data_IF_506198863183
#
_entry.id   IF_506198863183
#
_cell.length_a   1.000
_cell.length_b   1.000
_cell.length_c   1.000
_cell.angle_alpha   90.00
_cell.angle_beta   90.00
_cell.angle_gamma   90.00
#
_symmetry.space_group_name_H-M   'P 1'
#
loop_
_entity.id
_entity.type
_entity.pdbx_description
1 polymer ?
#
# COMPACT_ATOMS: atom_id res chain seq x y z
N UNK A 1 -3.44 -26.59 29.78
CA UNK A 1 -3.21 -27.20 30.92
C UNK A 1 -4.53 -28.23 31.29
N UNK A 2 -5.65 -27.73 31.89
CA UNK A 2 -6.78 -28.42 32.87
C UNK A 2 -7.42 -29.52 31.94
N UNK A 3 -7.44 -29.76 30.30
CA UNK A 3 -8.07 -30.89 29.92
C UNK A 3 -6.98 -32.08 30.23
N UNK A 4 -5.68 -31.87 30.24
CA UNK A 4 -4.45 -33.04 30.90
C UNK A 4 -4.49 -33.53 32.10
N UNK A 5 -5.45 -32.90 32.99
CA UNK A 5 -5.43 -33.36 34.29
C UNK A 5 -6.41 -34.25 34.30
N UNK A 6 -7.93 -34.18 33.62
CA UNK A 6 -9.30 -35.07 33.78
C UNK A 6 -8.18 -36.01 32.99
N UNK A 7 -7.79 -36.39 32.32
CA UNK A 7 -7.62 -38.15 31.06
C UNK A 7 -7.52 -39.09 32.58
N UNK A 8 -7.49 -40.31 32.34
CA UNK A 8 -7.70 -41.13 33.14
C UNK A 8 -6.26 -41.96 32.74
N UNK A 9 -5.74 -42.50 33.58
CA UNK A 9 -4.38 -43.15 33.34
C UNK A 9 -3.04 -42.58 33.46
N UNK A 10 -1.85 -42.82 34.48
CA UNK A 10 -0.88 -42.11 34.86
C UNK A 10 0.02 -42.13 33.18
N UNK A 11 0.05 -42.96 32.23
CA UNK A 11 0.77 -42.79 30.94
C UNK A 11 0.63 -41.55 30.23
N UNK A 12 -1.10 -41.76 30.07
CA UNK A 12 -1.63 -40.17 29.32
C UNK A 12 -1.55 -39.33 29.61
N UNK A 13 -1.40 -39.37 31.00
CA UNK A 13 -1.72 -37.76 31.66
C UNK A 13 0.40 -37.65 31.84
N UNK A 14 0.82 -38.36 31.62
CA UNK A 14 2.78 -38.19 31.59
C UNK A 14 2.88 -37.22 30.18
N UNK A 15 2.37 -38.42 29.35
CA UNK A 15 2.58 -38.22 27.47
C UNK A 15 1.71 -36.84 27.14
N UNK A 16 0.73 -36.54 28.32
CA UNK A 16 0.07 -34.99 27.76
C UNK A 16 0.67 -34.13 28.42
N UNK A 17 1.67 -34.41 29.71
CA UNK A 17 2.27 -33.35 30.38
C UNK A 17 3.59 -33.32 29.57
N UNK A 18 4.43 -34.28 29.22
CA UNK A 18 5.31 -33.75 28.40
C UNK A 18 4.93 -33.48 27.25
N UNK A 19 3.77 -33.75 25.98
CA UNK A 19 3.87 -32.41 25.03
C UNK A 19 3.66 -31.05 25.61
N UNK A 20 2.68 -31.28 26.37
CA UNK A 20 2.78 -29.41 26.51
C UNK A 20 3.67 -28.57 27.08
N UNK A 21 4.82 -29.29 27.54
CA UNK A 21 5.91 -29.23 27.89
C UNK A 21 6.86 -28.87 27.00
N UNK A 22 6.88 -29.65 25.83
CA UNK A 22 7.46 -29.08 24.61
C UNK A 22 7.07 -27.92 24.00
N UNK A 23 5.59 -27.86 23.64
CA UNK A 23 5.04 -26.80 23.38
C UNK A 23 5.31 -26.05 23.89
N UNK A 24 5.25 -25.59 25.38
CA UNK A 24 5.88 -24.30 26.22
C UNK A 24 6.99 -24.31 25.84
N UNK A 25 8.18 -25.20 25.45
CA UNK A 25 9.55 -24.98 25.44
C UNK A 25 9.79 -24.44 24.09
N UNK A 26 9.27 -24.85 23.25
CA UNK A 26 9.28 -24.45 22.03
C UNK A 26 8.43 -22.58 21.48
N UNK A 27 7.29 -22.51 22.07
CA UNK A 27 6.80 -21.26 21.91
C UNK A 27 7.61 -19.90 22.40
N UNK A 28 8.01 -20.57 23.68
CA UNK A 28 9.17 -19.70 24.77
C UNK A 28 10.62 -19.39 23.70
N UNK A 29 10.79 -20.82 22.90
CA UNK A 29 12.05 -20.40 22.56
C UNK A 29 12.01 -19.68 21.17
N UNK A 30 10.61 -19.84 20.61
CA UNK A 30 10.46 -18.85 19.28
C UNK A 30 10.00 -17.30 19.06
N UNK A 31 9.25 -17.41 21.06
CA UNK A 31 9.30 -15.57 21.19
C UNK A 31 10.88 -15.49 21.76
N UNK A 32 11.42 -15.91 22.39
CA UNK A 32 12.71 -15.43 22.50
C UNK A 32 13.75 -15.21 21.48
N UNK A 33 13.61 -15.97 20.30
CA UNK A 33 14.70 -15.70 19.11
C UNK A 33 14.07 -14.80 18.41
N UNK A 34 12.50 -14.47 18.47
CA UNK A 34 12.20 -13.20 17.87
C UNK A 34 12.02 -12.00 18.20
N UNK A 35 12.76 -11.59 19.37
CA UNK A 35 13.09 -10.33 20.12
C UNK A 35 14.26 -9.47 19.12
N UNK A 36 15.57 -10.66 18.92
CA UNK A 36 16.14 -10.14 17.68
C UNK A 36 15.87 -9.26 16.61
N UNK A 37 14.95 -9.74 15.78
CA UNK A 37 14.65 -9.33 14.93
C UNK A 37 12.99 -8.22 14.92
N UNK A 38 12.73 -8.25 16.15
CA UNK A 38 11.61 -7.54 16.64
C UNK A 38 12.21 -6.31 17.26
N UNK A 39 13.31 -6.17 18.16
CA UNK A 39 14.20 -4.77 18.12
C UNK A 39 15.02 -4.15 17.30
N UNK A 40 14.85 -4.42 16.15
CA UNK A 40 15.91 -3.71 14.86
C UNK A 40 15.40 -2.34 14.94
N UNK A 41 14.10 -2.00 15.04
CA UNK A 41 13.37 -0.77 15.39
C UNK A 41 14.46 0.60 16.15
N UNK A 42 14.85 -0.48 17.36
CA UNK A 42 15.54 0.60 18.37
C UNK A 42 16.78 0.31 18.60
N UNK A 43 18.17 0.63 18.28
CA UNK A 43 19.27 0.68 18.55
C UNK A 43 19.75 -0.37 19.85
N UNK A 44 19.35 0.59 21.03
CA UNK A 44 19.42 0.28 22.31
C UNK A 44 18.85 -0.74 22.69
N UNK A 45 17.27 -0.81 22.41
CA UNK A 45 16.77 -2.51 22.82
C UNK A 45 17.70 -3.15 22.65
N UNK A 46 18.06 -3.30 20.92
CA UNK A 46 18.85 -4.72 20.49
C UNK A 46 20.33 -4.43 20.87
N UNK A 47 20.89 -3.45 21.20
CA UNK A 47 21.93 -4.07 21.34
C UNK A 47 22.50 -4.16 23.09
N UNK A 48 21.10 -4.20 23.67
CA UNK A 48 20.90 -4.26 25.16
C UNK A 48 20.46 -5.89 25.62
N UNK A 49 20.08 -6.51 24.13
CA UNK A 49 19.18 -8.01 24.00
C UNK A 49 20.73 -8.83 24.65
N UNK A 50 20.33 -9.63 25.87
CA UNK A 50 20.92 -10.87 26.47
C UNK A 50 21.64 -11.34 25.55
N UNK A 51 23.35 -11.39 25.30
CA UNK A 51 24.11 -12.33 23.58
C UNK A 51 23.43 -13.58 23.83
N UNK A 52 23.16 -14.74 24.71
CA UNK A 52 22.56 -15.60 24.35
C UNK A 52 21.35 -15.79 23.25
N UNK A 53 20.45 -14.34 23.65
CA UNK A 53 19.29 -14.72 22.68
C UNK A 53 19.88 -14.36 21.15
N UNK A 54 20.92 -13.78 21.12
CA UNK A 54 21.34 -13.59 19.70
C UNK A 54 22.50 -14.01 19.07
N UNK A 55 23.23 -15.72 19.94
CA UNK A 55 23.73 -16.53 19.31
C UNK A 55 22.44 -17.52 19.43
N UNK A 56 21.11 -17.64 19.82
CA UNK A 56 20.59 -18.56 19.70
C UNK A 56 19.51 -18.15 18.24
N UNK A 57 19.53 -17.18 18.20
CA UNK A 57 18.83 -16.34 16.93
C UNK A 57 19.76 -16.45 15.45
N UNK A 58 21.50 -16.54 15.60
CA UNK A 58 21.79 -16.84 14.78
C UNK A 58 22.12 -18.14 14.59
N UNK A 59 21.89 -19.29 15.23
CA UNK A 59 22.57 -20.84 14.91
C UNK A 59 20.60 -21.22 14.02
N UNK A 60 19.96 -20.51 14.37
CA UNK A 60 18.59 -20.36 13.51
C UNK A 60 18.28 -20.02 12.04
N UNK A 61 19.32 -19.21 12.09
CA UNK A 61 18.26 -17.78 11.30
C UNK A 61 18.97 -18.31 10.21
N UNK A 62 19.79 -19.47 9.53
CA UNK A 62 19.43 -19.98 8.00
C UNK A 62 18.02 -20.86 7.70
N UNK A 63 17.47 -21.19 8.73
CA UNK A 63 16.21 -21.68 8.39
C UNK A 63 15.02 -20.64 8.73
N UNK A 64 15.14 -19.10 8.78
CA UNK A 64 14.13 -18.74 8.59
C UNK A 64 13.20 -18.33 9.65
N UNK A 65 13.28 -19.28 10.91
CA UNK A 65 12.07 -19.31 11.49
C UNK A 65 11.45 -17.97 12.14
N UNK A 66 12.68 -17.00 12.55
CA UNK A 66 11.64 -15.60 12.67
C UNK A 66 12.76 -14.76 12.20
N UNK A 67 11.40 -14.40 11.22
CA UNK A 67 12.07 -12.83 10.59
C UNK A 67 11.47 -11.77 10.84
N UNK A 68 12.16 -10.20 10.90
CA UNK A 68 11.50 -9.17 10.67
C UNK A 68 10.91 -9.16 9.45
N UNK A 69 8.82 -8.43 10.02
CA UNK A 69 7.52 -8.50 9.29
C UNK A 69 8.08 -7.08 8.76
N UNK A 70 8.10 -6.82 7.50
CA UNK A 70 8.33 -5.48 6.56
C UNK A 70 9.05 -5.40 5.91
N UNK A 71 8.17 -4.43 4.20
CA UNK A 71 8.79 -4.14 3.12
C UNK A 71 10.35 -3.85 3.19
N UNK A 72 10.34 -2.57 4.38
CA UNK A 72 11.37 -1.89 4.69
C UNK A 72 12.22 -2.49 6.08
N UNK A 73 12.49 -3.29 6.59
CA UNK A 73 13.09 -3.51 8.02
C UNK A 73 13.63 -2.46 8.37
N UNK A 74 15.00 -2.28 7.62
CA UNK A 74 15.90 -0.76 7.74
C UNK A 74 15.36 0.14 7.42
N UNK A 75 14.68 1.08 7.53
CA UNK A 75 14.08 2.36 6.93
C UNK A 75 15.52 3.32 6.66
N UNK A 76 15.81 3.79 5.42
CA UNK A 76 16.82 4.59 5.42
C UNK A 76 16.83 5.76 5.92
N UNK A 77 17.56 6.87 6.35
CA UNK A 77 17.30 8.07 7.10
C UNK A 77 17.92 8.01 8.05
N UNK A 78 18.60 7.00 9.03
CA UNK A 78 19.12 7.24 10.06
C UNK A 78 20.67 7.82 9.77
N UNK A 79 20.90 9.00 10.20
CA UNK A 79 21.35 10.05 9.70
C UNK A 79 21.38 11.05 9.34
N UNK A 80 20.04 10.90 8.27
CA UNK A 80 19.37 11.89 7.22
C UNK A 80 18.85 11.12 5.82
N UNK A 81 17.81 11.69 5.32
CA UNK A 81 17.17 10.81 4.65
C UNK A 81 18.08 11.32 3.24
N UNK A 82 19.00 10.43 2.49
CA UNK A 82 19.49 11.03 1.06
C UNK A 82 18.14 11.18 -0.10
N UNK A 83 18.88 11.87 -0.57
CA UNK A 83 17.20 12.91 -1.48
C UNK A 83 18.37 13.42 -2.57
N UNK A 84 17.66 13.16 -4.30
CA UNK A 84 18.73 13.72 -5.15
C UNK A 84 17.35 14.93 -6.09
N UNK A 85 18.44 16.02 -6.18
CA UNK A 85 17.43 17.38 -6.44
C UNK A 85 18.37 17.50 -7.49
N UNK A 86 17.23 17.53 -8.69
CA UNK A 86 17.67 17.89 -10.33
C UNK A 86 17.58 19.16 -10.38
N UNK A 87 18.50 19.84 -10.85
CA UNK A 87 18.72 21.17 -11.40
C UNK A 87 18.61 21.73 -12.46
N UNK A 88 17.53 22.41 -13.25
CA UNK A 88 17.68 22.76 -14.68
C UNK A 88 18.22 24.35 -14.71
N UNK A 89 18.84 24.30 -16.29
CA UNK A 89 19.65 25.76 -16.52
C UNK A 89 19.42 25.89 -18.16
N UNK A 90 19.20 27.74 -18.47
CA UNK A 90 19.49 28.00 -19.97
C UNK A 90 20.40 28.36 -20.41
N UNK A 91 21.80 28.40 -19.22
CA UNK A 91 22.61 29.06 -19.75
C UNK A 91 24.12 28.33 -19.00
N UNK A 92 23.24 27.76 -17.95
CA UNK A 92 24.69 26.55 -17.45
C UNK A 92 25.17 27.66 -16.49
N UNK A 93 24.96 28.56 -16.17
CA UNK A 93 25.60 29.44 -15.01
C UNK A 93 24.04 29.84 -13.38
N UNK A 94 22.34 30.22 -13.94
CA UNK A 94 21.99 30.09 -13.14
C UNK A 94 21.31 28.74 -13.51
N UNK A 95 20.84 28.76 -11.95
CA UNK A 95 20.28 26.82 -12.11
C UNK A 95 19.05 27.01 -10.72
N UNK A 96 18.33 26.22 -11.12
CA UNK A 96 17.04 26.23 -10.94
C UNK A 96 16.29 24.54 -10.88
N UNK A 97 16.04 24.54 -9.37
CA UNK A 97 15.56 22.96 -8.62
C UNK A 97 14.14 22.55 -9.20
N UNK A 98 14.05 21.19 -9.60
CA UNK A 98 12.79 20.88 -10.05
C UNK A 98 12.52 20.47 -9.41
N UNK A 99 11.38 21.01 -8.64
CA UNK A 99 10.68 20.66 -7.06
C UNK A 99 9.46 19.34 -7.71
N UNK A 100 9.56 18.37 -7.06
CA UNK A 100 9.11 17.13 -7.09
C UNK A 100 7.57 17.38 -6.12
N UNK A 101 6.74 16.49 -6.94
CA UNK A 101 4.72 16.39 -5.45
C UNK A 101 5.00 16.24 -4.37
N UNK A 102 6.20 14.99 -3.89
CA UNK A 102 5.61 14.22 -3.45
C UNK A 102 7.23 13.75 -1.91
N UNK A 103 7.96 13.66 -2.87
CA UNK A 103 9.77 13.59 -1.99
C UNK A 103 9.40 14.77 -1.36
N UNK A 104 10.67 14.84 -0.04
CA UNK A 104 11.16 15.99 0.32
C UNK A 104 12.11 17.25 -1.53
N UNK A 105 12.07 18.38 -0.95
CA UNK A 105 12.68 19.35 -2.00
C UNK A 105 13.34 20.85 -1.13
N UNK A 106 12.09 21.23 -1.47
CA UNK A 106 11.82 22.83 -1.08
C UNK A 106 11.69 22.73 0.29
N UNK A 107 13.11 23.83 1.26
CA UNK A 107 13.07 23.32 2.58
C UNK A 107 11.57 23.86 4.01
N UNK A 108 11.23 24.75 3.14
CA UNK A 108 9.69 25.02 3.75
C UNK A 108 8.62 24.47 3.34
N UNK A 109 8.72 23.57 2.51
CA UNK A 109 7.30 22.39 1.79
C UNK A 109 7.42 21.46 3.53
N UNK A 110 6.28 21.45 3.39
CA UNK A 110 5.78 20.19 4.85
C UNK A 110 5.21 19.28 4.11
N UNK A 111 5.67 18.07 4.78
CA UNK A 111 5.43 16.66 4.31
C UNK A 111 4.03 16.44 3.86
N UNK A 112 3.77 16.03 2.65
CA UNK A 112 2.42 16.30 2.10
C UNK A 112 1.93 14.44 2.45
N UNK A 113 0.34 14.47 2.76
CA UNK A 113 -0.09 12.94 2.86
C UNK A 113 -0.74 12.68 1.97
N UNK A 114 -0.31 11.53 1.42
CA UNK A 114 -0.73 10.97 -0.15
C UNK A 114 -0.79 9.90 0.22
N UNK A 115 -1.46 8.97 1.95
CA UNK A 115 -1.69 7.72 1.75
C UNK A 115 -3.29 7.75 0.94
N UNK A 116 -4.01 6.89 0.51
CA UNK A 116 -3.41 5.90 0.28
C UNK A 116 -2.57 5.81 -1.89
N UNK A 117 -2.76 7.00 -2.23
CA UNK A 117 -1.72 6.77 -3.15
C UNK A 117 0.05 6.55 -3.54
N UNK A 118 0.42 5.92 -3.90
CA UNK A 118 1.90 5.08 -4.23
C UNK A 118 2.54 6.45 -5.18
N UNK A 119 3.17 7.28 -4.99
CA UNK A 119 4.00 8.05 -6.55
C UNK A 119 5.26 7.32 -6.82
N UNK A 120 4.97 6.61 -7.53
CA UNK A 120 6.22 5.87 -8.21
C UNK A 120 7.69 6.50 -8.90
N UNK A 121 7.57 7.89 -8.86
CA UNK A 121 8.74 8.80 -8.99
C UNK A 121 9.05 8.83 -8.44
N UNK A 122 8.37 9.58 -7.11
CA UNK A 122 9.33 10.28 -5.99
C UNK A 122 9.53 8.80 -5.46
N UNK A 123 9.18 7.56 -5.76
CA UNK A 123 9.53 6.45 -4.94
C UNK A 123 11.07 5.92 -5.51
N UNK A 124 10.81 5.85 -7.19
CA UNK A 124 12.31 5.76 -7.50
C UNK A 124 12.79 6.42 -7.04
N UNK A 125 12.99 7.65 -7.12
CA UNK A 125 13.53 8.91 -7.03
C UNK A 125 14.67 8.00 -5.28
N UNK A 126 13.99 8.28 -4.08
CA UNK A 126 14.54 7.42 -3.19
C UNK A 126 15.12 6.59 -3.05
N UNK A 127 14.97 5.28 -4.25
CA UNK A 127 15.78 4.47 -4.09
C UNK A 127 17.15 4.56 -4.71
N UNK A 128 17.05 5.75 -6.28
CA UNK A 128 18.35 6.19 -6.50
C UNK A 128 19.10 7.08 -5.91
N UNK A 129 18.76 7.29 -4.66
CA UNK A 129 19.38 8.36 -3.44
C UNK A 129 20.46 7.28 -2.33
N UNK A 130 19.62 5.75 -2.86
CA UNK A 130 20.70 4.99 -1.91
C UNK A 130 21.88 4.77 -2.40
N UNK A 131 22.33 4.58 -3.58
CA UNK A 131 23.50 4.08 -4.20
C UNK A 131 23.88 4.74 -5.44
N UNK A 132 25.47 4.91 -6.16
CA UNK A 132 25.56 5.49 -7.07
C UNK A 132 24.90 5.02 -8.07
N UNK A 133 24.62 6.53 -9.05
CA UNK A 133 24.07 6.63 -10.01
C UNK A 133 23.85 5.66 -11.17
N UNK A 134 24.74 4.56 -11.44
CA UNK A 134 25.47 3.65 -12.34
C UNK A 134 23.53 2.69 -11.94
N UNK A 135 23.63 2.33 -10.96
CA UNK A 135 22.27 1.33 -10.21
C UNK A 135 21.24 1.43 -10.43
N UNK A 136 20.90 3.19 -11.08
CA UNK A 136 19.51 3.36 -11.83
C UNK A 136 19.41 4.06 -13.20
N UNK A 137 19.62 3.11 -14.04
CA UNK A 137 19.94 3.36 -15.60
C UNK A 137 18.42 5.02 -16.03
N UNK A 138 17.50 4.30 -15.35
CA UNK A 138 16.33 4.62 -15.53
C UNK A 138 16.39 6.46 -15.33
N UNK A 139 17.09 6.52 -14.50
CA UNK A 139 17.64 7.96 -14.17
C UNK A 139 18.43 8.77 -15.32
N UNK A 140 19.29 8.28 -16.07
CA UNK A 140 19.58 8.86 -17.39
C UNK A 140 18.53 9.17 -18.71
N UNK A 141 17.68 8.66 -18.52
CA UNK A 141 16.37 8.56 -19.54
C UNK A 141 15.54 9.57 -19.14
N UNK A 142 15.44 9.90 -17.62
CA UNK A 142 14.40 10.91 -17.09
C UNK A 142 15.38 12.16 -17.83
N UNK A 143 16.55 12.62 -17.48
CA UNK A 143 17.05 13.34 -17.58
C UNK A 143 17.16 14.15 -19.19
N UNK A 144 17.08 12.98 -20.19
CA UNK A 144 16.88 12.98 -21.45
C UNK A 144 15.80 13.70 -21.97
N UNK A 145 14.63 13.02 -21.47
CA UNK A 145 13.48 13.40 -21.50
C UNK A 145 12.94 14.38 -20.94
N UNK A 146 13.35 15.01 -19.53
CA UNK A 146 13.30 16.81 -19.12
C UNK A 146 14.39 17.35 -20.46
N UNK A 147 15.29 17.75 -20.37
CA UNK A 147 15.92 18.10 -22.16
C UNK A 147 14.99 18.24 -23.27
N UNK A 148 14.19 16.92 -23.75
CA UNK A 148 13.38 17.16 -24.72
C UNK A 148 12.21 18.06 -24.32
N UNK A 149 11.87 18.23 -23.52
CA UNK A 149 10.52 18.84 -22.95
C UNK A 149 9.39 18.16 -23.18
N UNK A 150 9.66 16.71 -22.69
CA UNK A 150 8.75 16.00 -22.83
C UNK A 150 7.12 15.97 -22.18
N UNK A 151 6.40 15.99 -22.30
CA UNK A 151 5.30 16.66 -21.17
C UNK A 151 4.71 15.75 -20.69
N UNK A 152 4.43 14.36 -21.18
CA UNK A 152 4.42 13.15 -20.32
C UNK A 152 5.39 12.58 -19.45
N UNK A 153 6.46 13.16 -19.10
CA UNK A 153 7.18 13.29 -17.76
C UNK A 153 7.39 14.40 -17.18
N UNK A 154 6.90 15.35 -17.78
CA UNK A 154 7.19 16.61 -16.34
C UNK A 154 5.49 16.25 -15.90
N UNK A 155 4.39 16.15 -16.53
CA UNK A 155 3.32 15.41 -15.89
C UNK A 155 3.65 14.50 -14.58
N UNK A 156 4.71 13.84 -14.86
CA UNK A 156 5.34 12.91 -13.02
C UNK A 156 6.09 13.48 -12.38
N UNK A 157 6.29 14.69 -12.59
CA UNK A 157 7.15 15.37 -11.38
C UNK A 157 6.43 16.00 -10.78
N UNK A 158 5.33 16.79 -11.75
CA UNK A 158 4.29 18.28 -11.40
C UNK A 158 2.74 17.95 -12.20
N UNK A 159 2.34 17.33 -11.46
CA UNK A 159 0.46 17.57 -11.85
C UNK A 159 -0.30 19.17 -12.35
N UNK A 160 0.82 20.20 -11.36
CA UNK A 160 0.08 21.83 -11.62
C UNK A 160 1.25 22.27 -12.68
N UNK A 161 1.71 21.90 -13.94
CA UNK A 161 2.68 22.33 -14.91
C UNK A 161 3.23 23.94 -14.48
N UNK A 162 2.47 24.77 -14.28
CA UNK A 162 3.18 26.01 -13.61
C UNK A 162 3.70 26.60 -12.42
N UNK A 163 3.78 25.02 -11.76
CA UNK A 163 5.02 25.00 -10.94
C UNK A 163 6.42 24.72 -11.07
N UNK A 164 6.01 23.79 -12.14
CA UNK A 164 7.41 23.53 -13.34
C UNK A 164 8.16 24.44 -13.88
N UNK A 165 9.61 24.64 -13.46
CA UNK A 165 10.35 26.29 -13.50
C UNK A 165 10.70 26.31 -15.16
N UNK A 166 10.83 25.02 -16.08
CA UNK A 166 10.94 25.05 -17.35
C UNK A 166 9.28 24.56 -18.10
N UNK A 167 8.07 25.48 -17.30
CA UNK A 167 6.84 25.05 -18.45
C UNK A 167 7.01 25.70 -19.67
N UNK A 168 7.40 27.12 -20.11
CA UNK A 168 7.82 27.46 -21.01
C UNK A 168 8.87 27.35 -22.17
N UNK A 169 9.55 26.36 -22.10
CA UNK A 169 10.84 26.28 -22.67
C UNK A 169 11.64 25.35 -21.85
N UNK A 170 12.23 23.70 -22.91
CA UNK A 170 13.12 22.93 -21.56
C UNK A 170 14.13 23.98 -21.45
N UNK A 171 15.29 23.21 -20.10
CA UNK A 171 16.16 23.19 -19.92
C UNK A 171 17.34 23.21 -20.90
N UNK A 172 17.82 23.92 -21.53
CA UNK A 172 19.37 23.68 -21.91
C UNK A 172 20.21 22.88 -21.28
N UNK A 173 20.58 23.14 -19.93
CA UNK A 173 21.12 21.79 -19.28
C UNK A 173 20.69 21.47 -17.98
N UNK A 174 21.12 19.97 -17.60
CA UNK A 174 20.59 19.47 -16.57
C UNK A 174 21.47 19.10 -16.03
N UNK A 175 21.50 19.06 -14.14
CA UNK A 175 22.34 18.45 -13.37
C UNK A 175 21.60 18.17 -12.40
N UNK A 176 22.43 16.87 -11.17
CA UNK A 176 21.94 16.21 -9.87
C UNK A 176 22.57 16.11 -9.20
N UNK A 177 22.18 16.91 -7.62
CA UNK A 177 23.01 16.52 -6.69
C UNK A 177 22.66 15.57 -5.36
N UNK A 178 22.88 14.82 -4.72
CA UNK A 178 22.82 14.34 -3.55
C UNK A 178 23.00 15.13 -2.54
N UNK A 179 21.69 15.25 -1.40
CA UNK A 179 21.69 16.07 -0.57
C UNK A 179 21.31 14.80 0.61
N UNK A 180 21.33 15.43 1.96
CA UNK A 180 20.78 14.54 3.04
C UNK A 180 19.99 15.37 3.72
N UNK A 181 18.98 15.09 3.93
CA UNK A 181 17.79 15.86 4.58
C UNK A 181 17.66 15.30 5.97
N UNK A 182 16.93 16.41 7.02
CA UNK A 182 16.15 15.94 8.33
C UNK A 182 15.02 16.64 8.71
N UNK A 183 14.57 16.67 9.19
CA UNK A 183 13.32 17.68 9.56
C UNK A 183 14.03 18.50 10.35
N UNK A 184 13.84 20.21 10.42
CA UNK A 184 14.35 20.81 11.77
C UNK A 184 13.74 20.67 12.90
N UNK A 185 14.86 20.58 13.96
CA UNK A 185 14.61 20.59 15.30
C UNK A 185 13.76 21.70 15.83
N UNK A 186 13.05 21.90 16.83
CA UNK A 186 12.20 22.82 18.06
C UNK A 186 13.56 23.53 17.64
N UNK A 187 13.33 24.97 18.65
CA UNK A 187 14.27 25.90 19.14
C UNK A 187 14.11 25.69 20.16
N UNK A 188 15.06 26.58 21.11
CA UNK A 188 15.35 25.76 22.77
C UNK A 188 14.46 27.25 23.39
N UNK A 189 13.61 27.86 22.99
CA UNK A 189 12.05 28.50 23.32
C UNK A 189 11.29 27.70 23.20
N UNK A 190 11.16 26.67 22.54
CA UNK A 190 10.15 25.73 22.16
C UNK A 190 9.26 26.12 21.01
N UNK A 191 9.76 27.06 20.27
CA UNK A 191 8.96 27.33 19.06
C UNK A 191 9.59 26.60 17.95
N UNK A 192 8.67 26.12 16.88
CA UNK A 192 9.19 25.65 15.51
C UNK A 192 9.91 27.06 14.68
N UNK A 193 10.74 26.55 13.70
CA UNK A 193 11.22 26.80 12.67
C UNK A 193 10.19 27.07 11.76
N UNK A 194 10.63 28.05 10.55
CA UNK A 194 9.80 28.44 9.54
C UNK A 194 10.23 27.53 8.61
N UNK A 195 11.18 26.62 8.47
CA UNK A 195 11.06 25.30 7.75
C UNK A 195 10.70 24.34 7.86
N UNK A 196 10.62 23.01 6.86
CA UNK A 196 9.91 21.88 7.99
C UNK A 196 11.51 20.94 8.01
N UNK A 197 12.69 21.02 6.65
CA UNK A 197 13.57 20.46 6.60
C UNK A 197 14.97 21.64 6.59
N UNK A 198 16.05 20.67 7.20
CA UNK A 198 17.25 21.15 7.13
C UNK A 198 18.48 19.91 5.91
N UNK A 199 18.69 20.54 5.57
CA UNK A 199 19.75 19.97 4.22
C UNK A 199 20.97 19.98 4.21
N UNK A 200 21.91 19.44 4.25
CA UNK A 200 23.43 19.33 3.36
C UNK A 200 24.14 18.69 2.30
N UNK A 201 24.98 19.33 1.61
CA UNK A 201 25.13 18.51 0.54
C UNK A 201 26.07 17.17 0.45
N UNK A 202 25.58 16.12 -0.11
CA UNK A 202 26.28 15.01 0.39
C UNK A 202 27.14 14.90 -1.02
N UNK A 203 26.71 14.96 -2.39
CA UNK A 203 28.21 14.73 -3.10
C UNK A 203 27.23 14.92 -4.71
N UNK A 204 27.85 15.10 -5.59
CA UNK A 204 26.95 15.72 -7.24
C UNK A 204 27.20 14.22 -7.27
N UNK A 205 25.76 13.82 -7.68
CA UNK A 205 24.85 12.43 -8.33
C UNK A 205 24.93 12.46 -10.00
N UNK A 206 24.79 13.32 -10.39
CA UNK A 206 24.47 13.38 -11.89
C UNK A 206 25.68 14.34 -12.37
N UNK A 207 26.77 14.47 -13.31
CA UNK A 207 27.04 15.64 -14.15
C UNK A 207 26.12 16.58 -14.58
N UNK A 208 26.53 17.65 -15.23
CA UNK A 208 26.07 18.36 -16.02
C UNK A 208 25.89 17.91 -17.17
N UNK A 209 24.88 17.42 -17.98
CA UNK A 209 24.22 17.50 -19.09
C UNK A 209 23.77 18.11 -20.10
N UNK A 210 23.37 18.20 -21.33
CA UNK A 210 22.82 18.66 -22.38
C UNK A 210 22.69 17.58 -23.83
N UNK A 211 21.19 18.27 -24.57
CA UNK A 211 21.00 17.08 -25.53
C UNK A 211 22.36 16.91 -26.16
N UNK A 212 22.98 15.71 -26.79
CA UNK A 212 23.81 15.44 -27.62
C UNK A 212 25.13 15.34 -26.54
N UNK A 213 25.24 15.32 -25.44
CA UNK A 213 26.61 14.93 -24.55
C UNK A 213 26.57 13.52 -24.70
N UNK A 214 28.04 13.45 -24.67
CA UNK A 214 28.96 11.86 -24.94
C UNK A 214 28.31 11.39 -23.57
N UNK A 215 28.54 11.65 -23.09
CA UNK A 215 28.24 11.01 -21.44
C UNK A 215 27.15 10.78 -21.42
N UNK A 216 25.67 11.05 -21.57
CA UNK A 216 24.56 11.17 -21.72
C UNK A 216 23.83 9.81 -22.83
N UNK A 217 24.72 10.32 -24.09
CA UNK A 217 24.65 9.22 -24.92
C UNK A 217 25.00 7.88 -24.99
N UNK A 218 26.10 7.81 -24.22
CA UNK A 218 27.06 6.91 -23.57
C UNK A 218 25.87 5.86 -22.75
N UNK A 219 25.20 6.82 -21.36
CA UNK A 219 24.34 5.90 -21.00
C UNK A 219 23.59 5.75 -21.22
N UNK A 220 22.51 6.12 -22.16
CA UNK A 220 21.58 5.42 -22.92
C UNK A 220 21.63 4.54 -23.80
N UNK A 221 22.50 4.47 -24.55
CA UNK A 221 22.86 3.83 -25.15
C UNK A 221 23.13 2.36 -24.53
N UNK A 222 24.08 2.20 -23.84
CA UNK A 222 24.49 0.69 -22.36
C UNK A 222 23.95 0.18 -22.45
N UNK A 223 22.51 1.02 -21.68
CA UNK A 223 21.37 0.70 -21.21
C UNK A 223 20.09 0.32 -22.24
N UNK A 224 20.37 0.41 -23.47
CA UNK A 224 18.98 0.53 -24.71
C UNK A 224 18.25 1.32 -24.46
N UNK A 225 18.14 2.48 -23.79
CA UNK A 225 17.63 3.17 -23.20
C UNK A 225 17.25 4.51 -24.25
N UNK A 226 17.58 4.82 -25.23
CA UNK A 226 18.26 5.62 -26.47
C UNK A 226 16.59 5.11 -27.30
N UNK A 227 16.06 6.16 -28.25
CA UNK A 227 14.91 6.28 -28.71
C UNK A 227 14.94 5.08 -29.76
N UNK A 228 14.63 3.86 -29.43
CA UNK A 228 14.88 2.81 -30.32
C UNK A 228 13.47 1.56 -29.79
N UNK A 229 12.71 2.20 -28.83
CA UNK A 229 11.57 1.22 -29.18
C UNK A 229 10.61 1.54 -30.15
N UNK A 230 10.57 0.52 -31.13
CA UNK A 230 9.37 0.13 -32.01
C UNK A 230 7.96 1.05 -31.93
N UNK A 231 7.19 1.32 -32.43
CA UNK A 231 6.11 2.06 -32.56
C UNK A 231 5.25 1.52 -31.52
N UNK A 232 4.76 1.47 -30.58
CA UNK A 232 3.52 0.74 -29.84
C UNK A 232 2.84 0.91 -30.95
N UNK A 233 1.92 0.07 -31.10
CA UNK A 233 0.89 -0.34 -32.12
C UNK A 233 -0.10 0.44 -31.42
N UNK A 234 -0.75 1.24 -32.09
CA UNK A 234 -1.57 1.44 -31.62
C UNK A 234 -2.86 0.66 -31.65
N UNK A 235 -2.96 0.55 -30.48
CA UNK A 235 -4.27 -0.82 -30.01
C UNK A 235 -5.44 0.01 -30.73
N UNK A 236 -6.36 -0.65 -31.80
CA UNK A 236 -7.40 -0.21 -31.76
C UNK A 236 -8.92 -0.55 -30.56
N UNK A 237 -8.41 -1.43 -29.55
CA UNK A 237 -9.15 -2.14 -28.39
C UNK A 237 -10.09 -0.59 -27.81
N UNK A 238 -11.37 -0.63 -27.66
CA UNK A 238 -12.03 0.32 -26.71
C UNK A 238 -11.76 0.77 -25.62
N UNK A 239 -11.31 -0.39 -25.00
CA UNK A 239 -10.42 0.01 -23.66
C UNK A 239 -9.18 0.71 -23.67
N UNK A 240 -8.34 0.95 -24.55
CA UNK A 240 -7.56 1.88 -24.23
C UNK A 240 -7.83 3.55 -24.60
N UNK A 241 -9.34 3.71 -25.66
CA UNK A 241 -9.41 4.78 -25.93
C UNK A 241 -9.97 5.28 -24.61
N UNK A 242 -11.01 4.50 -23.76
CA UNK A 242 -11.91 4.78 -22.63
C UNK A 242 -10.59 5.09 -21.19
N UNK A 243 -9.74 4.42 -21.36
CA UNK A 243 -8.61 4.78 -20.52
C UNK A 243 -7.87 5.86 -20.68
N UNK A 244 -7.81 6.12 -21.90
CA UNK A 244 -6.73 7.72 -22.53
C UNK A 244 -7.98 8.92 -22.05
N UNK A 245 -9.10 8.36 -22.45
CA UNK A 245 -10.64 9.75 -22.23
C UNK A 245 -10.60 9.84 -20.39
N UNK A 246 -10.67 8.62 -19.55
CA UNK A 246 -10.69 8.79 -18.43
C UNK A 246 -9.33 9.91 -17.77
N UNK A 247 -7.93 9.43 -18.80
CA UNK A 247 -6.71 10.27 -18.34
C UNK A 247 -7.06 11.54 -18.41
N UNK A 248 -7.51 11.98 -19.59
CA UNK A 248 -7.56 13.31 -19.91
C UNK A 248 -8.77 14.05 -19.89
N UNK A 249 -9.39 13.83 -18.75
CA UNK A 249 -10.73 14.46 -17.83
C UNK A 249 -10.16 14.55 -16.53
N UNK A 250 -8.76 13.76 -16.09
CA UNK A 250 -8.15 13.59 -14.81
C UNK A 250 -6.58 14.92 -14.92
N UNK A 251 -6.64 14.68 -16.07
CA UNK A 251 -5.46 16.18 -15.98
C UNK A 251 -5.40 17.24 -15.13
N UNK A 252 -3.92 17.04 -14.82
CA UNK A 252 -3.92 18.32 -13.77
C UNK A 252 -4.24 18.29 -12.55
N UNK A 253 -5.38 17.00 -12.31
CA UNK A 253 -5.69 17.06 -10.61
C UNK A 253 -4.51 15.38 -9.85
N UNK A 254 -4.12 16.22 -8.76
CA UNK A 254 -3.06 15.76 -7.73
C UNK A 254 -4.07 14.24 -7.60
N UNK A 255 -3.19 13.41 -7.65
CA UNK A 255 -3.65 11.95 -7.70
C UNK A 255 -4.28 11.32 -6.36
N UNK A 256 -3.46 12.15 -5.20
CA UNK A 256 -4.16 11.72 -3.80
C UNK A 256 -6.04 12.13 -3.93
N UNK A 257 -6.14 13.38 -4.36
CA UNK A 257 -7.48 14.41 -4.54
C UNK A 257 -8.33 12.99 -5.07
N UNK A 258 -8.02 12.22 -6.55
CA UNK A 258 -8.82 11.71 -7.20
C UNK A 258 -9.09 9.88 -6.02
N UNK A 259 -7.98 9.96 -5.30
CA UNK A 259 -8.07 8.44 -4.94
C UNK A 259 -9.26 8.22 -3.39
N UNK A 260 -9.06 10.16 -2.60
CA UNK A 260 -10.04 10.03 -1.13
C UNK A 260 -11.38 10.79 -2.00
N UNK A 261 -11.94 10.98 -3.31
CA UNK A 261 -12.93 11.59 -3.52
C UNK A 261 -13.95 10.10 -3.72
N UNK A 262 -12.71 9.19 -4.61
CA UNK A 262 -13.17 7.59 -5.24
C UNK A 262 -14.07 7.64 -3.70
N UNK A 263 -13.09 7.15 -2.50
CA UNK A 263 -13.15 6.53 -1.39
C UNK A 263 -14.15 7.09 -0.51
N UNK A 264 -14.48 8.29 -1.13
CA UNK A 264 -15.35 9.09 -0.31
C UNK A 264 -16.81 9.14 -0.91
N UNK A 265 -16.62 9.12 -2.05
CA UNK A 265 -17.88 9.09 -2.66
C UNK A 265 -18.41 7.19 -2.72
N UNK A 266 -17.56 6.25 -2.74
CA UNK A 266 -17.62 5.12 -2.25
C UNK A 266 -18.56 4.91 -0.51
N UNK A 267 -17.96 5.60 0.30
CA UNK A 267 -18.71 5.18 1.18
C UNK A 267 -19.68 5.89 1.74
N UNK A 268 -20.06 7.45 1.11
CA UNK A 268 -21.33 7.97 0.87
C UNK A 268 -22.13 7.53 0.27
N UNK A 269 -22.05 6.71 -0.75
CA UNK A 269 -22.73 5.29 -1.30
C UNK A 269 -23.37 4.48 -0.52
N UNK A 270 -22.94 3.83 0.15
CA UNK A 270 -22.83 2.77 1.07
C UNK A 270 -23.53 3.19 2.36
N UNK A 271 -23.22 4.40 2.77
CA UNK A 271 -24.01 4.50 3.86
C UNK A 271 -25.72 5.32 3.65
N UNK A 272 -25.22 5.99 2.48
CA UNK A 272 -27.14 5.85 1.37
C UNK A 272 -28.02 4.76 1.84
N UNK A 273 -26.75 3.64 1.34
CA UNK A 273 -28.00 2.39 0.65
C UNK A 273 -28.53 1.69 2.06
N UNK A 274 -27.23 1.68 3.39
CA UNK A 274 -27.55 0.99 4.53
C UNK A 274 -29.11 1.83 5.32
N UNK A 275 -28.73 3.33 5.11
CA UNK A 275 -30.17 4.48 5.32
C UNK A 275 -31.54 3.87 4.72
N UNK A 276 -31.25 3.99 3.31
CA UNK A 276 -32.09 3.62 2.80
C UNK A 276 -32.91 2.33 3.35
N UNK A 277 -31.73 1.28 3.50
CA UNK A 277 -32.69 -0.16 3.89
C UNK A 277 -33.21 -0.22 4.95
N UNK A 278 -32.49 0.61 6.17
CA UNK A 278 -33.41 0.79 7.29
C UNK A 278 -34.73 1.72 7.60
N UNK A 279 -34.85 2.28 6.51
CA UNK A 279 -36.19 3.08 6.06
C UNK A 279 -36.77 1.57 5.74
N UNK A 280 -36.76 1.28 4.57
CA UNK A 280 -37.85 0.06 3.89
C UNK A 280 -37.80 -0.94 5.08
N UNK A 281 -36.90 -1.47 6.08
CA UNK A 281 -37.46 -2.04 7.02
C UNK A 281 -38.03 -2.14 7.97
N UNK A 282 -38.30 -0.26 8.49
CA UNK A 282 -39.02 0.60 9.45
C UNK A 282 -39.99 0.67 8.68
N UNK A 283 -40.03 0.67 7.46
CA UNK A 283 -41.54 0.85 6.76
C UNK A 283 -42.56 -0.19 6.82
N UNK A 284 -41.86 -1.50 6.49
CA UNK A 284 -42.35 -2.70 6.11
C UNK A 284 -42.99 -2.97 7.96
N UNK A 285 -41.85 -3.10 9.08
CA UNK A 285 -42.39 -3.41 10.43
C UNK A 285 -43.62 -2.01 10.85
N UNK A 286 -43.98 -1.03 10.22
CA UNK A 286 -44.59 0.05 10.82
C UNK A 286 -45.93 -0.35 10.05
N UNK A 287 -45.66 -0.98 9.24
CA UNK A 287 -46.96 -1.84 8.09
C UNK A 287 -47.84 -2.99 8.44
N UNK A 288 -46.48 -3.77 8.97
CA UNK A 288 -47.27 -5.02 9.62
C UNK A 288 -48.03 -4.81 11.21
N UNK A 289 -47.67 -3.83 11.82
CA UNK A 289 -47.99 -3.57 13.02
C UNK A 289 -49.13 -2.43 12.85
N UNK A 290 -49.41 -2.08 11.70
CA UNK A 290 -50.75 -1.23 11.62
C UNK A 290 -51.76 -2.83 10.80
N UNK A 291 -51.26 -3.35 10.30
CA UNK A 291 -52.17 -4.76 9.57
C UNK A 291 -52.63 -5.46 10.98
N UNK A 292 -51.90 -5.56 11.83
CA UNK A 292 -52.30 -6.52 13.55
C UNK A 292 -52.76 -5.93 14.54
N UNK A 293 -52.79 -4.51 14.17
CA UNK A 293 -53.74 -3.42 15.24
C UNK A 293 -55.07 -3.68 14.58
N UNK A 294 -55.54 -3.55 12.89
CA UNK A 294 -56.39 -3.35 11.78
C UNK A 294 -57.38 -4.67 12.34
N UNK A 295 -56.55 -5.97 12.66
CA UNK A 295 -57.32 -7.18 13.00
C UNK A 295 -57.43 -7.37 14.46
N UNK A 296 -56.47 -6.94 15.47
CA UNK A 296 -57.51 -6.79 16.62
C UNK A 296 -58.44 -5.60 16.72
N UNK A 297 -58.68 -4.51 16.18
CA UNK A 297 -59.91 -3.94 16.37
C UNK A 297 -60.71 -4.79 15.28
N UNK A 298 -60.99 -5.52 14.71
CA UNK A 298 -61.59 -5.58 13.85
C UNK A 298 -62.74 -7.07 14.95
N UNK A 299 -61.76 -7.87 15.51
CA UNK A 299 -61.96 -8.70 16.50
C UNK A 299 -62.67 -8.89 17.61
N UNK A 300 -62.50 -7.50 18.25
CA UNK A 300 -63.14 -6.83 19.32
C UNK A 300 -64.78 -6.00 18.80
N UNK A 301 -64.69 -5.95 17.08
CA UNK A 301 -66.12 -5.42 17.01
C UNK A 301 -67.47 -6.60 16.45
N UNK A 302 -66.45 -7.64 16.01
CA UNK A 302 -67.23 -9.32 15.84
C UNK A 302 -67.44 -9.43 16.98
N UNK A 303 -67.10 -9.50 18.57
CA UNK A 303 -67.37 -9.97 19.57
C UNK A 303 -67.92 -8.81 20.29
N UNK A 304 -68.47 -7.64 19.70
CA UNK A 304 -69.64 -7.22 20.55
C UNK A 304 -70.41 -7.04 19.61
N UNK A 305 -70.76 -7.43 18.00
CA UNK A 305 -71.82 -7.90 17.42
C UNK A 305 -72.37 -9.55 18.11
N UNK A 306 -72.07 -10.70 18.40
CA UNK A 306 -71.91 -11.73 18.51
C UNK A 306 -72.28 -11.94 19.98
N UNK A 307 -72.92 -11.34 20.99
CA UNK A 307 -73.91 -10.96 21.76
C UNK A 307 -75.35 -10.71 21.82
N UNK A 308 -75.71 -10.17 20.54
CA UNK A 308 -77.32 -10.04 20.58
C UNK A 308 -77.82 -10.37 19.58
N UNK A 309 -76.75 -11.63 18.90
CA UNK A 309 -77.99 -12.75 18.24
C UNK A 309 -77.73 -14.08 18.01
N UNK A 310 -77.93 -15.01 19.07
CA UNK A 310 -77.42 -16.40 19.13
C UNK A 310 -78.92 -16.55 19.85
N UNK A 311 -80.08 -16.92 19.06
CA UNK A 311 -81.49 -17.60 19.23
C UNK A 311 -82.18 -18.50 18.25
N UNK A 312 -82.04 -19.94 18.16
CA UNK A 312 -82.87 -20.73 17.42
C UNK A 312 -82.16 -20.71 15.69
N UNK A 313 -81.70 -21.79 16.29
CA UNK A 313 -82.32 -23.38 14.99
C UNK A 313 -81.99 -23.63 13.34
N UNK A 314 -80.96 -24.75 13.62
CA UNK A 314 -81.27 -25.87 12.68
C UNK A 314 -81.19 -25.82 10.92
N UNK A 315 -80.04 -26.46 11.06
CA UNK A 315 -80.15 -27.55 9.11
C UNK A 315 -79.31 -26.84 8.02
N UNK A 316 -78.70 -27.63 7.16
CA UNK A 316 -78.74 -28.65 6.64
C UNK A 316 -77.99 -28.74 5.30
N UNK A 317 -77.27 -30.07 5.39
CA UNK A 317 -76.40 -30.52 4.12
C UNK A 317 -75.70 -29.67 2.72
N UNK A 318 -74.56 -30.46 2.50
CA UNK A 318 -73.86 -30.22 1.20
C UNK A 318 -72.42 -29.43 0.79
N UNK A 319 -71.81 -30.15 0.45
CA UNK A 319 -71.23 -31.26 -0.58
C UNK A 319 -69.96 -31.15 -1.30
N UNK A 320 -68.99 -31.79 -1.66
CA UNK A 320 -68.08 -31.24 -2.69
C UNK A 320 -66.86 -30.28 -2.81
N UNK A 321 -66.12 -30.54 -3.08
CA UNK A 321 -65.28 -31.37 -3.54
C UNK A 321 -63.10 -31.24 -3.74
N UNK A 322 -62.56 -31.57 -4.35
CA UNK A 322 -61.64 -31.81 -4.36
C UNK A 322 -60.30 -30.53 -4.64
N UNK A 323 -59.25 -30.16 -4.93
CA UNK A 323 -57.93 -30.86 -4.73
C UNK A 323 -56.47 -30.66 -4.79
N UNK A 324 -55.70 -31.01 -5.11
CA UNK A 324 -53.98 -31.12 -3.94
C UNK A 324 -53.33 -30.01 -4.40
N UNK A 325 -52.42 -29.48 -3.30
CA UNK A 325 -51.06 -30.26 -2.81
C UNK A 325 -50.17 -30.83 -4.03
N UNK A 326 -49.62 -29.94 -4.24
CA UNK A 326 -47.51 -30.58 -4.54
C UNK A 326 -46.60 -29.17 -4.91
N UNK A 327 -45.85 -29.10 -3.76
CA UNK A 327 -44.56 -28.14 -3.47
C UNK A 327 -43.12 -29.20 -3.24
N UNK A 328 -42.20 -29.33 -3.91
CA UNK A 328 -41.27 -30.18 -3.26
C UNK A 328 -39.88 -29.53 -3.98
N UNK A 329 -38.28 -29.50 -2.85
CA UNK A 329 -37.06 -29.56 -3.70
C UNK A 329 -36.92 -27.79 -3.74
N UNK A 330 -35.44 -27.90 -3.68
CA UNK A 330 -34.58 -26.89 -3.72
C UNK A 330 -32.98 -27.02 -4.53
N UNK A 331 -32.57 -26.95 -4.72
CA UNK A 331 -30.93 -26.77 -5.96
C UNK A 331 -30.38 -25.53 -6.41
N UNK A 332 -29.31 -24.46 -6.43
CA UNK A 332 -28.11 -24.97 -6.23
C UNK A 332 -27.15 -23.52 -6.08
N UNK A 333 -25.80 -23.55 -5.30
CA UNK A 333 -25.27 -22.53 -5.73
C UNK A 333 -23.67 -22.84 -6.10
N UNK A 334 -23.18 -21.81 -6.84
CA UNK A 334 -22.09 -21.21 -7.78
C UNK A 334 -20.31 -22.20 -7.60
N UNK A 335 -19.45 -22.13 -8.39
CA UNK A 335 -18.19 -22.53 -8.08
C UNK A 335 -17.21 -21.84 -8.90
N UNK A 336 -16.55 -20.96 -8.73
CA UNK A 336 -15.60 -19.97 -9.54
C UNK A 336 -14.86 -19.30 -8.44
N UNK A 337 -13.65 -19.18 -8.68
CA UNK A 337 -12.27 -18.97 -9.56
C UNK A 337 -11.10 -18.68 -9.35
N UNK A 338 -9.93 -19.69 -9.92
CA UNK A 338 -8.51 -19.46 -8.76
C UNK A 338 -7.50 -19.65 -10.04
N UNK A 339 -6.89 -18.83 -11.01
CA UNK A 339 -5.13 -19.07 -10.81
C UNK A 339 -4.33 -18.08 -11.93
N UNK A 340 -3.41 -17.29 -11.47
CA UNK A 340 -2.21 -16.82 -12.26
C UNK A 340 -1.16 -16.24 -11.66
N UNK A 341 0.15 -16.21 -10.90
CA UNK A 341 0.78 -15.93 -10.41
C UNK A 341 2.13 -16.81 -10.32
N UNK A 342 2.86 -16.93 -11.11
CA UNK A 342 4.16 -17.33 -10.84
C UNK A 342 5.66 -16.78 -11.47
N UNK A 343 5.12 -16.22 -12.86
CA UNK A 343 6.60 -15.77 -13.55
C UNK A 343 7.82 -14.47 -12.82
N UNK A 344 7.41 -13.93 -11.46
CA UNK A 344 8.13 -13.35 -10.68
C UNK A 344 9.55 -13.79 -10.52
N UNK A 345 9.24 -14.70 -9.34
CA UNK A 345 10.19 -15.11 -8.36
C UNK A 345 11.66 -15.61 -8.92
N UNK A 346 11.49 -15.85 -10.56
CA UNK A 346 13.28 -16.42 -11.14
C UNK A 346 13.83 -15.54 -10.93
N UNK A 347 13.45 -14.34 -11.46
CA UNK A 347 14.71 -13.23 -11.64
C UNK A 347 15.63 -12.14 -10.33
N UNK A 348 14.73 -12.49 -9.02
CA UNK A 348 15.15 -12.07 -7.90
C UNK A 348 16.23 -12.28 -7.25
N UNK A 349 16.28 -13.52 -7.15
CA UNK A 349 16.97 -14.97 -6.55
C UNK A 349 18.62 -14.29 -7.09
N UNK A 350 18.68 -13.93 -8.12
CA UNK A 350 20.11 -14.04 -8.89
C UNK A 350 20.57 -13.13 -8.60
N UNK A 351 20.35 -11.41 -7.63
CA UNK A 351 20.89 -10.67 -7.59
C UNK A 351 21.16 -10.73 -5.76
N UNK A 352 20.48 -11.56 -5.10
CA UNK A 352 20.70 -11.73 -3.62
C UNK A 352 22.28 -12.48 -3.86
N UNK A 353 22.44 -13.44 -4.38
CA UNK A 353 23.71 -14.04 -4.33
C UNK A 353 24.90 -13.44 -4.60
N UNK A 354 24.86 -12.53 -5.00
CA UNK A 354 26.22 -11.45 -5.84
C UNK A 354 26.07 -10.38 -4.20
N UNK A 355 25.72 -10.23 -3.86
CA UNK A 355 25.41 -9.20 -2.66
C UNK A 355 26.63 -9.70 -1.10
N UNK A 356 26.03 -11.40 -1.35
CA UNK A 356 26.47 -11.71 -0.16
C UNK A 356 28.12 -12.76 -0.30
N UNK A 357 28.76 -12.60 -1.60
CA UNK A 357 29.96 -12.49 -1.63
C UNK A 357 31.29 -11.51 -1.97
N UNK A 358 30.37 -9.88 -2.02
CA UNK A 358 31.11 -9.12 -1.78
C UNK A 358 30.91 -8.52 -0.29
N UNK A 359 30.42 -8.95 0.75
CA UNK A 359 30.14 -8.65 2.16
C UNK A 359 31.49 -9.48 2.86
N UNK A 360 31.32 -10.88 2.44
CA UNK A 360 32.13 -11.63 2.78
C UNK A 360 33.79 -11.22 2.22
N UNK A 361 33.99 -10.37 1.18
CA UNK A 361 35.19 -9.94 0.79
C UNK A 361 35.45 -9.63 1.65
N UNK A 362 34.53 -7.88 2.15
CA UNK A 362 35.56 -6.67 2.44
C UNK A 362 35.30 -7.29 4.00
N UNK A 363 35.06 -8.32 4.90
CA UNK A 363 34.93 -8.72 5.86
C UNK A 363 36.57 -9.56 6.19
N UNK A 364 36.99 -10.08 5.25
CA UNK A 364 38.25 -10.90 5.15
C UNK A 364 39.38 -10.18 5.04
N UNK A 365 39.10 -9.12 4.44
CA UNK A 365 39.97 -7.37 4.07
C UNK A 365 40.21 -6.92 5.68
N UNK A 366 39.45 -6.65 6.05
CA UNK A 366 39.23 -6.13 7.22
C UNK A 366 39.87 -6.81 8.31
N UNK A 367 39.86 -8.03 8.72
CA UNK A 367 40.59 -9.43 9.57
C UNK A 367 42.07 -8.99 8.96
N UNK A 368 42.78 -8.36 8.28
CA UNK A 368 44.04 -8.59 8.18
C UNK A 368 45.16 -7.42 7.78
N UNK A 369 44.40 -6.49 8.34
CA UNK A 369 44.87 -5.03 8.42
C UNK A 369 45.41 -4.60 10.11
#
# INVERSE_FOLDING_TARGET
>A
MFRCACVKGFIQRLCGTLQWTLFGIAAVAMFTISLVPFTYIEYDSNANLWPGVRQAHGLVDRYQLVNSYGLFRRMTGVGGRPEVVIEGSYDGITWMEIEFMYKPGNMSGHPPMVTPHQPRLDWQMWFAALGPQQQSPWFSSLMYRLLQGKQDVIELIQSDIRQYPFHKQPPAYLRAHRYKYWFTEPKADGSYPERWWRRVYDEEFYPTVHLGHAFLEGMLKQHGLKDSSPPRRASKAKLVHAVRWVRSQVQGVPAPLIVWTLIGSSIFFCLLRTMQFSRRHRISQTDEVKLTASELYQDKQEESCEKEKNGKEVGDVGSGEKGPEDEDEASNRSQEERESDVDVETEEQSQEEEEDEEVEQTEKHMRKR
#
